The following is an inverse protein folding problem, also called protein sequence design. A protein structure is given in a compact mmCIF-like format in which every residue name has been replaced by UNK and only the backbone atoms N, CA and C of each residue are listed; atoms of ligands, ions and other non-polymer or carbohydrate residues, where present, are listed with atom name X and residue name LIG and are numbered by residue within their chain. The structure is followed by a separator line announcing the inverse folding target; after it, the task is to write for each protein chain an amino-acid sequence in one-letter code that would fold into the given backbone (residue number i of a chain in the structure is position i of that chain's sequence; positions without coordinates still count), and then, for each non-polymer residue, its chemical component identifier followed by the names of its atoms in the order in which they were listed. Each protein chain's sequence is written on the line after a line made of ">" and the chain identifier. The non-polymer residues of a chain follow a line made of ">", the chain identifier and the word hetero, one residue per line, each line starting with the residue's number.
data_IF_512749955112
#
_entry.id   IF_512749955112
#
_cell.length_a   1.000
_cell.length_b   1.000
_cell.length_c   1.000
_cell.angle_alpha   90.00
_cell.angle_beta   90.00
_cell.angle_gamma   90.00
#
_symmetry.space_group_name_H-M   'P 1'
#
loop_
_entity.id
_entity.type
_entity.pdbx_description
1 polymer ?
#
# COMPACT_ATOMS: atom_id res chain seq x y z
N UNK A 1 46.35 10.12 58.05
CA UNK A 1 46.74 11.06 58.74
C UNK A 1 47.12 10.65 60.18
N UNK A 2 47.02 9.56 60.55
CA UNK A 2 46.92 8.82 62.02
C UNK A 2 48.73 8.35 62.26
N UNK A 3 49.20 8.16 61.31
CA UNK A 3 50.99 7.48 61.62
C UNK A 3 51.56 8.77 62.17
N UNK A 4 51.59 9.64 60.69
CA UNK A 4 52.86 10.75 61.20
C UNK A 4 51.92 11.90 62.49
N UNK A 5 50.99 11.58 62.52
CA UNK A 5 50.15 12.84 63.68
C UNK A 5 50.59 12.34 64.82
N UNK A 6 51.06 11.00 65.11
CA UNK A 6 52.16 10.59 66.46
C UNK A 6 53.14 11.66 66.48
N UNK A 7 53.92 12.10 65.59
CA UNK A 7 55.22 12.32 66.18
C UNK A 7 54.78 14.15 66.04
N UNK A 8 55.12 15.14 67.29
CA UNK A 8 55.47 15.75 67.30
C UNK A 8 55.73 17.00 66.35
N UNK A 9 55.67 18.27 66.24
CA UNK A 9 56.74 19.08 65.21
C UNK A 9 58.25 19.27 65.90
N UNK A 10 58.31 19.17 67.44
CA UNK A 10 59.67 19.51 67.51
C UNK A 10 60.24 18.08 67.47
N UNK A 11 59.16 17.04 67.88
CA UNK A 11 60.55 14.99 67.41
C UNK A 11 60.92 15.28 66.02
N UNK A 12 59.97 15.90 64.75
CA UNK A 12 60.42 15.86 63.69
C UNK A 12 61.43 17.01 63.61
N UNK A 13 61.85 18.23 63.89
CA UNK A 13 62.86 18.85 63.39
C UNK A 13 63.91 18.35 64.51
N UNK A 14 63.97 17.64 65.47
CA UNK A 14 64.95 17.33 66.14
C UNK A 14 65.41 15.63 65.57
N UNK A 15 64.51 15.64 65.11
CA UNK A 15 65.11 13.82 63.30
C UNK A 15 65.81 14.63 62.98
N UNK A 16 65.34 15.87 62.13
CA UNK A 16 66.04 16.25 60.87
C UNK A 16 67.59 16.74 61.19
N UNK A 17 67.52 17.40 62.62
CA UNK A 17 68.70 17.81 62.85
C UNK A 17 69.58 16.73 63.15
N UNK A 18 69.51 15.56 63.41
CA UNK A 18 70.64 14.87 63.60
C UNK A 18 70.53 13.49 62.52
N UNK A 19 69.69 13.61 61.23
CA UNK A 19 69.96 12.19 59.90
C UNK A 19 71.50 12.67 59.87
N UNK A 20 72.03 11.72 59.41
CA UNK A 20 73.15 11.90 58.72
C UNK A 20 74.08 11.95 60.10
N UNK A 21 74.69 11.93 60.91
CA UNK A 21 75.49 12.44 61.80
C UNK A 21 75.77 11.09 62.66
N UNK A 22 76.96 11.80 62.60
CA UNK A 22 77.60 10.52 63.83
C UNK A 22 76.99 10.50 65.14
N UNK A 23 77.05 8.74 65.46
CA UNK A 23 76.89 8.30 66.78
C UNK A 23 77.29 9.15 67.76
N UNK A 24 78.63 9.36 68.17
CA UNK A 24 79.27 10.85 68.67
C UNK A 24 78.61 12.21 68.92
N UNK A 25 77.96 12.70 67.37
CA UNK A 25 77.41 13.79 67.59
C UNK A 25 76.29 13.60 68.43
N UNK A 26 75.23 12.66 68.00
CA UNK A 26 73.87 11.81 68.53
C UNK A 26 74.06 11.88 70.19
N UNK A 27 75.17 11.49 70.54
CA UNK A 27 75.43 11.63 71.92
C UNK A 27 75.36 12.60 72.38
N UNK A 28 76.51 13.83 71.71
CA UNK A 28 76.08 14.96 72.11
C UNK A 28 74.97 16.07 72.65
N UNK A 29 74.10 15.40 71.67
CA UNK A 29 72.72 16.52 71.14
C UNK A 29 72.00 15.96 72.51
N UNK A 30 71.91 14.47 73.35
CA UNK A 30 71.50 14.04 74.25
C UNK A 30 72.10 14.58 75.42
N UNK A 31 73.50 14.71 75.53
CA UNK A 31 73.89 15.30 76.92
C UNK A 31 73.51 16.79 76.73
N UNK A 32 73.35 17.42 75.45
CA UNK A 32 72.81 19.68 75.75
C UNK A 32 71.71 19.25 75.86
N UNK A 33 70.91 17.96 76.11
CA UNK A 33 69.36 18.40 76.43
C UNK A 33 68.48 18.66 75.19
N UNK A 34 69.29 19.08 74.01
CA UNK A 34 68.73 18.87 72.47
C UNK A 34 67.73 17.51 71.82
N UNK A 35 68.22 16.47 72.69
CA UNK A 35 67.07 15.90 72.01
C UNK A 35 66.85 14.98 73.93
N UNK A 36 65.49 14.67 73.60
CA UNK A 36 64.95 14.15 74.83
C UNK A 36 65.04 12.42 75.27
N UNK A 37 66.27 12.00 76.80
CA UNK A 37 66.34 10.91 77.13
C UNK A 37 64.69 10.46 77.74
N UNK A 38 64.77 8.84 77.40
CA UNK A 38 64.25 8.06 78.11
C UNK A 38 64.40 7.60 79.50
N UNK A 39 63.71 7.53 80.33
CA UNK A 39 64.18 6.20 80.97
C UNK A 39 64.51 4.74 80.85
N UNK A 40 64.96 3.92 81.34
CA UNK A 40 65.33 2.81 81.23
C UNK A 40 63.67 1.62 80.97
N UNK A 41 63.06 0.89 80.33
CA UNK A 41 62.03 0.43 80.23
C UNK A 41 61.07 1.21 79.56
N UNK A 42 61.09 2.56 79.24
CA UNK A 42 60.52 3.25 78.31
C UNK A 42 61.45 4.49 78.06
N UNK A 43 61.89 4.15 76.83
CA UNK A 43 62.63 4.89 75.80
C UNK A 43 61.97 5.81 74.99
N UNK A 44 62.19 6.99 75.04
CA UNK A 44 61.39 7.79 74.44
C UNK A 44 61.50 7.63 72.82
N UNK A 45 62.66 7.33 72.41
CA UNK A 45 62.91 7.41 70.32
C UNK A 45 62.67 5.47 70.21
N UNK A 46 62.45 4.63 71.18
CA UNK A 46 61.80 3.44 70.93
C UNK A 46 60.53 3.65 69.95
N UNK A 47 59.34 3.99 70.41
CA UNK A 47 58.26 3.85 69.83
C UNK A 47 58.08 5.26 68.33
N UNK A 48 59.85 6.23 68.12
CA UNK A 48 59.36 6.95 67.18
C UNK A 48 60.31 5.98 66.10
N UNK A 49 60.88 5.30 66.46
CA UNK A 49 61.62 4.41 65.68
C UNK A 49 60.43 3.41 64.98
N UNK A 50 59.85 2.97 65.67
CA UNK A 50 58.23 1.89 65.42
C UNK A 50 57.63 2.46 64.53
N UNK A 51 57.01 3.72 64.46
CA UNK A 51 56.64 4.46 63.66
C UNK A 51 57.27 4.75 62.43
N UNK A 52 58.87 5.47 62.23
CA UNK A 52 58.81 5.44 61.43
C UNK A 52 59.45 4.25 60.19
N UNK A 53 59.63 3.56 60.42
CA UNK A 53 60.05 2.14 59.92
C UNK A 53 58.79 1.55 59.24
N UNK A 54 57.89 2.21 60.27
CA UNK A 54 56.55 2.07 59.33
C UNK A 54 55.59 2.74 58.30
N UNK A 55 56.56 4.04 57.88
CA UNK A 55 55.96 4.88 56.89
C UNK A 55 56.27 4.18 56.01
N UNK A 56 57.31 3.39 54.94
CA UNK A 56 57.02 3.15 53.68
C UNK A 56 56.50 2.34 53.28
N UNK A 57 55.63 1.29 53.81
CA UNK A 57 55.11 0.30 53.72
C UNK A 57 53.55 1.15 53.71
N UNK A 58 53.43 1.49 54.84
CA UNK A 58 52.16 2.43 54.79
C UNK A 58 52.25 3.96 53.87
N UNK A 59 52.76 4.36 53.57
CA UNK A 59 52.88 4.72 52.03
C UNK A 59 52.44 3.88 50.64
N UNK A 60 53.35 2.92 50.62
CA UNK A 60 53.17 2.16 49.28
C UNK A 60 51.48 1.85 49.28
N UNK A 61 51.39 1.48 50.54
CA UNK A 61 49.87 0.98 50.35
C UNK A 61 48.67 1.63 50.35
N UNK A 62 48.97 2.90 50.71
CA UNK A 62 48.42 4.34 50.42
C UNK A 62 48.40 4.40 48.67
N UNK A 63 49.81 4.03 48.58
CA UNK A 63 49.62 5.04 47.24
C UNK A 63 49.29 3.48 45.98
N UNK A 64 49.15 2.77 46.42
CA UNK A 64 48.72 1.17 45.52
C UNK A 64 47.35 1.76 45.48
N UNK A 65 46.83 1.99 46.61
CA UNK A 65 44.87 2.01 46.96
C UNK A 65 44.34 3.68 46.25
N UNK A 66 45.39 4.80 46.53
CA UNK A 66 45.29 5.97 45.12
C UNK A 66 45.15 5.37 43.44
N UNK A 67 45.98 4.50 43.25
CA UNK A 67 46.07 3.83 41.69
C UNK A 67 44.95 3.08 41.27
N UNK A 68 44.58 2.23 42.60
CA UNK A 68 43.11 1.61 41.97
C UNK A 68 41.97 2.58 42.05
N UNK A 69 41.57 3.51 43.10
CA UNK A 69 40.98 4.15 43.20
C UNK A 69 40.87 4.75 41.53
N UNK A 70 41.63 5.48 41.47
CA UNK A 70 41.42 5.95 40.02
C UNK A 70 41.81 5.32 38.99
N UNK A 71 41.72 4.28 38.74
CA UNK A 71 41.71 3.02 38.04
C UNK A 71 40.40 2.94 38.40
N UNK A 72 39.64 2.34 39.13
CA UNK A 72 38.04 2.74 39.01
C UNK A 72 37.03 4.01 38.96
N UNK A 73 37.66 5.59 38.96
CA UNK A 73 37.58 6.60 38.40
C UNK A 73 37.17 6.78 37.04
N UNK A 74 38.30 6.08 36.32
CA UNK A 74 38.63 5.82 34.73
C UNK A 74 37.57 5.44 34.39
N UNK A 75 37.21 3.70 34.90
CA UNK A 75 36.14 2.95 34.55
C UNK A 75 35.13 3.36 34.42
N UNK A 76 34.79 4.23 35.54
CA UNK A 76 33.46 4.82 35.71
C UNK A 76 33.48 5.77 34.87
N UNK A 77 33.98 6.74 34.59
CA UNK A 77 33.86 8.30 33.44
C UNK A 77 33.75 7.13 32.28
N UNK A 78 34.18 6.36 32.00
CA UNK A 78 34.16 5.52 30.65
C UNK A 78 32.32 5.27 30.67
N UNK A 79 32.16 4.55 31.61
CA UNK A 79 30.41 3.93 31.79
C UNK A 79 30.07 5.38 31.70
N UNK A 80 30.31 6.27 32.48
CA UNK A 80 29.23 7.42 32.18
C UNK A 80 29.17 7.91 30.86
N UNK A 81 30.24 7.99 29.84
CA UNK A 81 29.93 8.39 28.62
C UNK A 81 29.32 7.13 27.84
N UNK A 82 29.30 5.79 27.89
CA UNK A 82 28.46 5.76 27.21
C UNK A 82 26.87 5.89 27.67
N UNK A 83 26.71 5.37 28.70
CA UNK A 83 24.83 6.14 29.00
C UNK A 83 24.75 6.81 28.58
N UNK A 84 25.60 8.56 28.20
CA UNK A 84 25.41 9.86 28.07
C UNK A 84 24.82 9.05 26.49
N UNK A 85 25.46 8.60 25.85
CA UNK A 85 25.53 8.19 24.11
C UNK A 85 24.30 7.54 24.03
N UNK A 86 24.13 6.60 25.14
CA UNK A 86 22.62 5.51 24.95
C UNK A 86 21.52 6.53 25.06
N UNK A 87 21.41 7.56 26.13
CA UNK A 87 20.38 8.19 25.98
C UNK A 87 20.23 9.41 25.08
N UNK A 88 21.20 9.95 24.18
CA UNK A 88 21.20 10.93 23.04
C UNK A 88 20.13 9.63 22.36
N UNK A 89 20.62 8.30 21.64
CA UNK A 89 20.13 7.70 20.60
C UNK A 89 18.78 7.68 21.29
N UNK A 90 18.42 7.09 22.38
CA UNK A 90 16.91 6.99 22.74
C UNK A 90 16.21 8.42 22.97
N UNK A 91 16.78 9.36 23.00
CA UNK A 91 16.05 10.93 22.77
C UNK A 91 16.01 11.24 20.94
N UNK A 92 16.77 10.31 20.40
CA UNK A 92 16.58 10.74 18.84
C UNK A 92 15.58 9.74 18.21
N UNK A 93 15.79 8.23 18.50
CA UNK A 93 14.40 7.54 18.42
C UNK A 93 12.97 8.09 19.03
N UNK A 94 12.74 8.45 19.96
CA UNK A 94 11.72 9.10 20.43
C UNK A 94 11.52 10.43 19.65
N UNK A 95 12.10 11.22 19.40
CA UNK A 95 11.76 12.59 18.20
C UNK A 95 10.96 12.07 17.55
N UNK A 96 11.47 11.12 16.54
CA UNK A 96 11.36 10.22 15.35
C UNK A 96 9.93 9.44 15.51
N UNK A 97 9.66 9.10 16.55
CA UNK A 97 8.41 8.20 16.88
C UNK A 97 7.35 9.44 17.21
N UNK A 98 8.05 10.24 17.84
CA UNK A 98 6.66 11.87 18.06
C UNK A 98 6.53 12.31 16.17
N UNK A 99 7.46 12.25 15.45
CA UNK A 99 6.69 12.64 14.42
C UNK A 99 5.91 11.74 13.36
N UNK A 100 6.82 10.60 13.47
CA UNK A 100 5.67 9.43 12.60
C UNK A 100 4.14 9.42 13.26
N UNK A 101 4.36 9.62 14.67
CA UNK A 101 2.50 10.02 15.32
C UNK A 101 1.95 10.93 14.71
N UNK A 102 2.89 12.47 14.85
CA UNK A 102 1.77 13.56 14.26
C UNK A 102 1.62 13.25 12.51
N UNK A 103 2.11 12.50 11.63
CA UNK A 103 2.54 12.09 10.37
C UNK A 103 1.18 11.42 10.28
N UNK A 104 1.45 10.47 10.81
CA UNK A 104 0.44 9.31 11.12
C UNK A 104 -1.14 10.10 11.32
N UNK A 105 -1.38 10.81 12.64
CA UNK A 105 -2.75 11.31 13.19
C UNK A 105 -3.52 12.49 12.19
N UNK A 106 -1.84 13.38 11.49
CA UNK A 106 -2.40 13.85 10.45
C UNK A 106 -3.16 13.47 9.30
N UNK A 107 -2.57 12.15 8.62
CA UNK A 107 -3.33 11.09 7.68
C UNK A 107 -4.35 10.88 8.07
N UNK A 108 -4.74 10.45 9.32
CA UNK A 108 -6.02 9.97 9.84
C UNK A 108 -7.53 11.07 9.97
N UNK A 109 -6.96 11.91 10.48
CA UNK A 109 -7.79 13.38 10.28
C UNK A 109 -7.95 13.90 8.79
N UNK A 110 -6.95 13.93 8.13
CA UNK A 110 -7.05 14.47 6.47
C UNK A 110 -8.51 13.19 6.36
N UNK A 111 -8.29 11.87 6.69
CA UNK A 111 -8.92 11.49 6.07
C UNK A 111 -10.63 10.97 7.17
N UNK A 112 -10.85 12.15 7.70
CA UNK A 112 -12.33 12.36 8.04
C UNK A 112 -13.60 11.98 7.43
N UNK A 113 -13.38 12.06 6.17
CA UNK A 113 -14.27 11.23 5.24
C UNK A 113 -14.21 9.97 5.51
N UNK A 114 -13.16 8.61 5.85
CA UNK A 114 -13.81 7.75 6.24
C UNK A 114 -13.85 7.17 7.38
N UNK A 115 -14.17 8.21 8.59
CA UNK A 115 -14.63 8.05 10.05
C UNK A 115 -15.81 7.99 10.11
N UNK A 116 -16.59 9.04 9.42
CA UNK A 116 -17.69 9.66 8.66
C UNK A 116 -18.30 8.46 7.61
N UNK A 117 -17.73 7.50 7.01
CA UNK A 117 -17.94 6.33 6.65
C UNK A 117 -18.06 5.47 7.26
N UNK A 118 -17.45 4.94 7.93
CA UNK A 118 -17.53 3.35 9.03
C UNK A 118 -18.84 3.02 9.77
N UNK A 119 -19.30 4.43 10.16
CA UNK A 119 -21.04 3.86 10.60
C UNK A 119 -21.67 3.92 9.44
N UNK A 120 -21.36 5.04 8.31
CA UNK A 120 -22.76 4.41 7.32
C UNK A 120 -22.20 3.26 6.09
N UNK A 121 -21.36 2.42 6.57
CA UNK A 121 -20.59 1.13 5.86
C UNK A 121 -21.44 -0.08 6.26
N UNK A 122 -21.71 0.18 8.05
CA UNK A 122 -21.91 -0.86 8.90
C UNK A 122 -23.37 -0.28 8.82
N UNK A 123 -24.02 0.55 8.05
CA UNK A 123 -25.80 0.36 8.26
C UNK A 123 -26.01 0.27 6.94
N UNK A 124 -25.05 0.36 5.82
CA UNK A 124 -25.35 0.14 4.50
C UNK A 124 -25.49 -1.25 4.10
N UNK A 125 -24.74 -2.11 4.29
CA UNK A 125 -24.44 -3.89 3.70
C UNK A 125 -25.96 -4.06 4.34
N UNK A 126 -26.82 -4.29 5.68
CA UNK A 126 -27.72 -4.67 5.88
C UNK A 126 -29.28 -3.91 5.67
N UNK A 127 -28.60 -2.42 5.48
CA UNK A 127 -29.83 -1.85 5.34
C UNK A 127 -30.14 -1.66 3.44
N UNK A 128 -29.64 -1.58 3.19
CA UNK A 128 -29.28 -1.33 1.30
C UNK A 128 -28.32 -2.35 0.48
N UNK A 129 -27.53 -3.13 0.68
CA UNK A 129 -26.64 -4.26 -0.20
C UNK A 129 -27.53 -5.09 -0.52
N UNK A 130 -28.21 -6.03 1.19
CA UNK A 130 -28.98 -6.93 0.93
C UNK A 130 -30.58 -6.55 0.51
N UNK A 131 -31.30 -5.81 0.43
CA UNK A 131 -32.33 -5.47 -0.26
C UNK A 131 -31.89 -5.73 -1.53
N UNK A 132 -30.84 -4.90 -1.96
CA UNK A 132 -30.82 -4.34 -3.39
C UNK A 132 -30.43 -5.86 -4.29
N UNK A 133 -29.60 -6.97 -3.27
CA UNK A 133 -29.28 -7.92 -3.97
C UNK A 133 -30.33 -8.98 -4.23
N UNK A 134 -31.11 -8.83 -3.41
CA UNK A 134 -32.46 -9.53 -2.91
C UNK A 134 -33.40 -9.29 -4.44
N UNK A 135 -33.46 -7.78 -4.66
CA UNK A 135 -34.37 -7.52 -5.88
C UNK A 135 -33.76 -7.71 -7.12
N UNK A 136 -32.17 -7.66 -7.15
CA UNK A 136 -31.55 -8.02 -8.17
C UNK A 136 -32.02 -9.51 -8.86
N UNK A 137 -31.77 -10.56 -7.53
CA UNK A 137 -31.69 -11.88 -8.22
C UNK A 137 -32.92 -12.11 -8.56
N UNK A 138 -33.92 -11.68 -7.91
CA UNK A 138 -35.27 -12.05 -8.20
C UNK A 138 -35.41 -11.09 -9.53
N UNK A 139 -35.29 -10.12 -10.04
CA UNK A 139 -35.37 -9.29 -11.50
C UNK A 139 -34.11 -10.00 -12.48
N UNK A 140 -32.93 -10.58 -12.17
CA UNK A 140 -32.22 -11.20 -13.07
C UNK A 140 -33.12 -12.69 -13.72
N UNK A 141 -33.69 -13.66 -12.14
CA UNK A 141 -34.49 -14.24 -12.41
C UNK A 141 -35.40 -14.34 -13.32
N UNK A 142 -36.18 -13.79 -13.02
CA UNK A 142 -37.28 -13.17 -13.82
C UNK A 142 -36.91 -13.25 -15.49
N UNK A 143 -36.23 -12.03 -15.65
CA UNK A 143 -35.28 -12.00 -17.16
C UNK A 143 -34.74 -13.70 -17.40
N UNK A 144 -34.40 -14.08 -17.10
CA UNK A 144 -33.57 -15.25 -17.98
C UNK A 144 -34.36 -16.22 -17.73
N UNK A 145 -35.74 -16.16 -16.73
CA UNK A 145 -36.83 -17.46 -17.13
C UNK A 145 -37.87 -16.90 -18.16
N UNK A 146 -38.01 -15.39 -18.61
CA UNK A 146 -38.64 -14.80 -19.89
C UNK A 146 -37.87 -15.28 -21.56
N UNK A 147 -36.30 -14.77 -21.02
CA UNK A 147 -35.38 -14.96 -22.59
C UNK A 147 -35.52 -16.68 -23.00
N UNK A 148 -35.63 -17.59 -21.80
CA UNK A 148 -35.96 -18.67 -22.01
C UNK A 148 -36.99 -19.57 -22.72
N UNK A 149 -38.32 -19.01 -22.27
CA UNK A 149 -39.74 -19.61 -22.10
C UNK A 149 -40.41 -18.69 -23.30
N UNK A 150 -39.89 -17.39 -24.21
CA UNK A 150 -40.46 -16.54 -24.76
C UNK A 150 -39.92 -15.33 -24.55
N UNK A 151 -38.43 -15.22 -25.56
CA UNK A 151 -38.00 -13.68 -25.70
C UNK A 151 -38.10 -12.36 -26.65
N UNK A 152 -39.27 -12.65 -26.98
CA UNK A 152 -40.45 -11.97 -27.92
C UNK A 152 -41.58 -11.11 -27.07
N UNK A 153 -41.58 -11.64 -25.99
CA UNK A 153 -42.68 -11.04 -24.89
C UNK A 153 -42.23 -10.49 -23.76
N UNK A 154 -41.26 -9.19 -24.09
CA UNK A 154 -40.84 -7.93 -23.34
C UNK A 154 -41.74 -6.66 -23.60
N UNK A 155 -42.18 -5.96 -22.50
CA UNK A 155 -43.11 -5.33 -22.74
C UNK A 155 -41.93 -3.64 -22.99
N UNK A 156 -42.90 -2.79 -23.66
CA UNK A 156 -42.23 -1.17 -22.58
C UNK A 156 -42.09 -0.88 -21.77
N UNK A 157 -41.28 -0.13 -21.55
CA UNK A 157 -40.69 0.40 -19.76
C UNK A 157 -42.60 0.85 -19.41
N UNK A 158 -43.30 1.51 -20.51
CA UNK A 158 -44.67 2.23 -20.10
C UNK A 158 -45.77 1.61 -19.40
N UNK A 159 -45.29 -0.08 -20.14
CA UNK A 159 -46.50 -1.05 -20.51
C UNK A 159 -46.76 -1.28 -19.24
N UNK A 160 -48.57 -0.88 -18.81
CA UNK A 160 -49.18 -1.41 -17.81
C UNK A 160 -50.00 -3.38 -18.40
N UNK A 161 -49.36 -3.99 -19.01
CA UNK A 161 -49.47 -5.15 -19.51
C UNK A 161 -49.31 -6.56 -18.41
N UNK A 162 -48.40 -6.26 -17.55
CA UNK A 162 -48.12 -7.12 -16.70
C UNK A 162 -46.58 -7.82 -17.07
N UNK A 163 -46.34 -7.17 -18.89
CA UNK A 163 -44.89 -7.79 -19.05
C UNK A 163 -43.41 -7.52 -18.69
N UNK A 164 -42.82 -8.21 -18.36
CA UNK A 164 -41.56 -7.35 -18.38
C UNK A 164 -40.55 -6.57 -18.72
N UNK A 165 -40.51 -5.69 -17.92
CA UNK A 165 -40.30 -4.38 -19.49
C UNK A 165 -38.77 -4.71 -20.00
N UNK A 166 -38.43 -4.70 -21.24
CA UNK A 166 -37.40 -4.44 -22.26
C UNK A 166 -36.29 -3.86 -21.38
N UNK A 167 -36.39 -3.02 -20.74
CA UNK A 167 -35.12 -2.35 -20.24
C UNK A 167 -34.64 -2.67 -19.16
N UNK A 168 -35.08 -4.24 -18.77
CA UNK A 168 -34.27 -4.74 -17.53
C UNK A 168 -33.41 -5.57 -18.65
N UNK A 169 -33.62 -6.08 -19.50
CA UNK A 169 -32.83 -6.94 -20.60
C UNK A 169 -31.42 -5.65 -21.24
N UNK A 170 -31.71 -4.26 -21.31
CA UNK A 170 -30.80 -3.34 -21.59
C UNK A 170 -29.88 -2.94 -20.51
N UNK A 171 -30.40 -3.14 -19.03
CA UNK A 171 -30.09 -2.66 -18.10
C UNK A 171 -28.83 -3.81 -17.52
N UNK A 172 -29.31 -4.93 -18.22
CA UNK A 172 -28.28 -6.38 -17.23
C UNK A 172 -27.18 -6.65 -18.39
N UNK A 173 -27.49 -5.93 -19.73
CA UNK A 173 -26.69 -5.73 -20.61
C UNK A 173 -25.62 -4.46 -20.54
N UNK A 174 -25.85 -3.83 -19.12
CA UNK A 174 -25.18 -2.76 -18.81
C UNK A 174 -25.34 -1.12 -20.07
N UNK A 175 -26.44 -1.18 -20.38
CA UNK A 175 -27.09 0.21 -21.19
C UNK A 175 -27.06 1.59 -20.19
N UNK A 176 -26.29 2.65 -20.53
CA UNK A 176 -26.51 3.55 -19.51
C UNK A 176 -28.07 3.81 -19.17
N UNK A 177 -28.63 4.61 -18.28
CA UNK A 177 -29.87 5.20 -17.86
C UNK A 177 -30.75 6.23 -18.70
N UNK A 178 -29.63 6.61 -19.58
CA UNK A 178 -29.99 7.54 -20.45
C UNK A 178 -30.55 7.17 -21.64
N UNK A 179 -29.72 6.20 -22.10
CA UNK A 179 -30.52 5.05 -23.64
C UNK A 179 -31.55 4.41 -23.09
N UNK A 180 -31.50 3.73 -21.90
CA UNK A 180 -33.05 3.07 -22.01
C UNK A 180 -33.95 3.95 -21.58
N UNK A 181 -33.92 5.12 -21.13
CA UNK A 181 -34.88 5.85 -21.39
C UNK A 181 -35.22 6.75 -22.69
N UNK A 182 -34.10 6.62 -23.38
CA UNK A 182 -34.48 7.14 -24.57
C UNK A 182 -35.93 6.39 -25.07
N UNK A 183 -35.21 4.85 -25.07
CA UNK A 183 -35.89 3.23 -25.60
C UNK A 183 -37.06 3.06 -24.78
N UNK A 184 -37.65 4.08 -24.03
CA UNK A 184 -38.59 3.77 -22.81
C UNK A 184 -39.90 3.14 -23.74
N UNK A 185 -40.25 3.67 -24.71
CA UNK A 185 -41.11 3.06 -25.89
C UNK A 185 -40.89 1.92 -26.42
N UNK A 186 -39.64 1.32 -26.76
CA UNK A 186 -39.47 0.10 -27.56
C UNK A 186 -40.19 -1.13 -27.02
N UNK A 187 -40.72 -1.79 -27.18
CA UNK A 187 -40.86 -3.04 -27.03
C UNK A 187 -39.77 -4.63 -27.98
N UNK A 188 -40.25 -5.57 -27.25
CA UNK A 188 -39.75 -6.65 -27.86
C UNK A 188 -39.91 -6.47 -29.41
N UNK A 189 -41.04 -6.36 -29.76
CA UNK A 189 -41.16 -6.92 -31.80
C UNK A 189 -40.36 -5.62 -32.38
N UNK A 190 -40.52 -3.98 -31.55
CA UNK A 190 -39.96 -3.33 -32.12
C UNK A 190 -38.27 -4.17 -32.25
N UNK A 191 -38.04 -4.09 -30.97
CA UNK A 191 -36.08 -4.80 -30.80
C UNK A 191 -35.84 -5.30 -31.47
N UNK A 192 -36.49 -6.77 -32.05
CA UNK A 192 -36.13 -8.10 -33.01
C UNK A 192 -36.98 -7.60 -34.03
N UNK A 193 -37.11 -6.08 -34.46
CA UNK A 193 -37.39 -6.11 -35.82
C UNK A 193 -35.66 -5.74 -36.83
N UNK A 194 -36.33 -6.54 -38.08
CA UNK A 194 -35.17 -6.17 -39.07
C UNK A 194 -34.79 -4.27 -39.48
N UNK A 195 -35.43 -4.08 -38.90
CA UNK A 195 -35.39 -2.28 -39.08
C UNK A 195 -34.77 -1.87 -37.63
N UNK A 196 -34.46 -2.72 -36.64
CA UNK A 196 -33.86 -1.89 -34.86
C UNK A 196 -32.63 -0.77 -35.69
N UNK A 197 -31.81 -0.62 -36.64
CA UNK A 197 -30.66 0.06 -36.35
C UNK A 197 -30.96 1.63 -37.14
N UNK A 198 -32.05 1.09 -38.43
CA UNK A 198 -33.01 2.92 -38.67
C UNK A 198 -33.80 2.97 -37.39
N UNK A 199 -34.73 2.52 -36.54
CA UNK A 199 -35.44 3.11 -35.40
C UNK A 199 -34.04 3.70 -34.45
N UNK A 200 -32.96 2.97 -34.23
CA UNK A 200 -32.30 3.61 -33.05
C UNK A 200 -31.64 4.74 -33.46
N UNK A 201 -31.50 4.98 -35.19
CA UNK A 201 -31.40 6.30 -35.53
C UNK A 201 -31.99 7.20 -35.38
N UNK A 202 -33.79 6.94 -35.30
CA UNK A 202 -34.17 7.71 -35.38
C UNK A 202 -34.06 8.43 -33.95
N UNK A 203 -34.24 7.53 -33.11
CA UNK A 203 -34.25 7.71 -31.42
C UNK A 203 -32.73 8.93 -30.86
N UNK A 204 -31.90 8.53 -31.98
CA UNK A 204 -30.67 9.55 -31.96
C UNK A 204 -29.60 8.65 -31.49
N UNK A 205 -30.15 7.62 -30.87
CA UNK A 205 -28.62 6.57 -30.36
C UNK A 205 -27.41 6.57 -31.17
N UNK A 206 -26.22 6.56 -30.80
CA UNK A 206 -25.25 6.98 -30.79
C UNK A 206 -24.69 5.57 -31.86
N UNK A 207 -23.82 5.51 -33.12
CA UNK A 207 -22.96 4.38 -33.83
C UNK A 207 -22.97 2.89 -32.88
N UNK A 208 -22.26 3.47 -31.74
CA UNK A 208 -20.92 2.47 -30.79
C UNK A 208 -22.16 2.20 -30.01
N UNK A 209 -23.56 2.23 -29.53
CA UNK A 209 -24.29 1.85 -28.87
C UNK A 209 -25.76 1.25 -29.56
N UNK A 210 -25.35 1.60 -30.83
CA UNK A 210 -26.59 0.90 -31.74
C UNK A 210 -25.80 -0.22 -32.16
N UNK A 211 -24.82 -0.16 -32.22
CA UNK A 211 -24.31 -1.46 -32.43
C UNK A 211 -24.39 -2.74 -31.80
N UNK A 212 -24.06 -2.23 -30.48
CA UNK A 212 -24.29 -3.24 -29.20
C UNK A 212 -25.84 -3.96 -29.27
N UNK A 213 -26.81 -3.00 -29.25
CA UNK A 213 -28.19 -3.05 -28.86
C UNK A 213 -28.88 -4.34 -30.47
N UNK A 214 -27.92 -3.77 -31.71
CA UNK A 214 -28.23 -5.03 -32.78
C UNK A 214 -27.55 -6.04 -32.23
N UNK A 215 -26.60 -6.00 -31.96
CA UNK A 215 -25.96 -7.13 -31.11
C UNK A 215 -26.54 -8.25 -30.60
N UNK A 216 -27.06 -7.41 -29.43
CA UNK A 216 -27.48 -7.70 -28.05
C UNK A 216 -29.30 -8.56 -28.51
N UNK A 217 -29.66 -7.76 -29.75
CA UNK A 217 -30.86 -8.57 -30.15
C UNK A 217 -30.54 -9.40 -30.99
N UNK A 218 -29.47 -9.46 -31.70
CA UNK A 218 -29.11 -10.98 -32.90
C UNK A 218 -29.12 -11.82 -31.65
N UNK A 219 -28.07 -11.97 -30.45
CA UNK A 219 -27.63 -13.00 -29.58
C UNK A 219 -28.78 -13.60 -28.73
N UNK A 220 -30.11 -12.78 -28.58
CA UNK A 220 -31.16 -12.91 -27.66
C UNK A 220 -32.30 -13.80 -28.74
N UNK A 221 -32.01 -13.35 -30.30
CA UNK A 221 -32.78 -14.36 -31.15
C UNK A 221 -32.37 -15.83 -31.33
N UNK A 222 -30.55 -15.95 -31.41
CA UNK A 222 -30.10 -16.85 -31.54
C UNK A 222 -29.76 -17.91 -30.27
N UNK A 223 -29.02 -17.15 -29.36
CA UNK A 223 -28.93 -17.99 -28.42
C UNK A 223 -29.63 -18.10 -27.23
N UNK A 224 -30.79 -17.88 -26.95
CA UNK A 224 -32.20 -17.53 -25.97
C UNK A 224 -31.26 -17.08 -24.16
N UNK A 225 -29.99 -16.70 -24.47
CA UNK A 225 -29.31 -16.36 -23.17
C UNK A 225 -27.99 -15.29 -23.67
N UNK A 226 -28.17 -14.09 -23.39
CA UNK A 226 -27.20 -12.88 -23.76
C UNK A 226 -25.89 -13.42 -22.61
N UNK A 227 -25.48 -14.34 -22.31
CA UNK A 227 -23.63 -14.52 -21.57
C UNK A 227 -22.70 -14.41 -22.55
N UNK A 228 -22.71 -12.95 -22.45
CA UNK A 228 -21.75 -12.55 -23.46
C UNK A 228 -20.24 -13.05 -23.21
N UNK A 229 -20.10 -13.51 -22.14
CA UNK A 229 -18.38 -14.20 -21.16
C UNK A 229 -18.10 -15.55 -21.56
N UNK A 230 -19.15 -16.12 -21.47
CA UNK A 230 -18.74 -17.33 -22.59
C UNK A 230 -18.45 -18.03 -24.01
N UNK A 231 -19.44 -16.99 -25.00
CA UNK A 231 -19.13 -16.71 -26.06
C UNK A 231 -17.53 -16.24 -26.33
N UNK A 232 -17.30 -15.01 -25.65
CA UNK A 232 -16.35 -14.27 -25.86
C UNK A 232 -14.89 -15.17 -24.94
N UNK A 233 -14.85 -15.92 -24.59
CA UNK A 233 -14.36 -17.24 -24.35
C UNK A 233 -13.70 -18.38 -25.51
N UNK A 234 -14.64 -18.71 -26.75
CA UNK A 234 -14.60 -19.48 -27.73
C UNK A 234 -14.82 -18.40 -29.06
N UNK A 235 -14.78 -17.21 -29.16
CA UNK A 235 -14.99 -16.50 -29.87
C UNK A 235 -13.63 -15.36 -30.33
N UNK A 236 -12.92 -15.57 -31.40
CA UNK A 236 -11.67 -14.58 -31.20
C UNK A 236 -11.78 -13.52 -31.51
N UNK A 237 -12.95 -13.38 -32.44
CA UNK A 237 -13.55 -11.64 -32.72
C UNK A 237 -14.71 -11.73 -31.55
N UNK A 238 -15.26 -12.23 -30.95
CA UNK A 238 -15.98 -11.52 -29.83
C UNK A 238 -15.15 -11.27 -29.00
N UNK A 239 -14.16 -11.41 -28.31
CA UNK A 239 -12.82 -11.63 -27.40
C UNK A 239 -12.45 -10.21 -28.12
N UNK A 240 -12.27 -9.97 -29.18
CA UNK A 240 -11.71 -8.39 -29.73
C UNK A 240 -12.46 -7.12 -29.19
N UNK A 241 -11.67 -6.56 -28.09
CA UNK A 241 -12.66 -5.68 -27.20
C UNK A 241 -12.70 -4.19 -27.65
N UNK A 242 -11.52 -4.44 -28.62
CA UNK A 242 -11.11 -2.73 -28.99
C UNK A 242 -10.27 -2.93 -29.94
N UNK A 243 -9.96 -1.30 -30.93
CA UNK A 243 -9.27 -1.56 -31.96
C UNK A 243 -7.84 -2.01 -32.55
N UNK A 244 -7.03 -2.28 -31.29
CA UNK A 244 -5.63 -2.93 -31.46
C UNK A 244 -5.36 -4.12 -31.43
N UNK A 245 -6.63 -5.06 -30.90
CA UNK A 245 -6.71 -6.43 -30.75
C UNK A 245 -7.88 -6.88 -32.34
N UNK A 246 -8.49 -5.86 -32.77
CA UNK A 246 -8.57 -6.31 -33.89
C UNK A 246 -7.63 -6.14 -34.83
N UNK A 247 -6.75 -5.26 -35.03
CA UNK A 247 -5.64 -5.11 -35.66
C UNK A 247 -4.81 -6.36 -35.30
N UNK A 248 -4.38 -7.05 -34.18
CA UNK A 248 -3.86 -8.04 -34.25
C UNK A 248 -4.85 -9.31 -35.07
N UNK A 249 -5.68 -9.73 -34.87
CA UNK A 249 -6.82 -10.44 -35.67
C UNK A 249 -6.36 -10.65 -36.86
N UNK A 250 -6.51 -9.00 -37.44
CA UNK A 250 -6.79 -8.68 -39.22
C UNK A 250 -5.12 -9.16 -39.48
N UNK A 251 -3.92 -9.00 -38.62
CA UNK A 251 -2.55 -9.31 -38.94
C UNK A 251 -2.34 -10.91 -38.90
N UNK A 252 -3.17 -11.43 -38.15
CA UNK A 252 -3.01 -13.48 -38.28
C UNK A 252 -3.26 -13.63 -39.15
N UNK A 253 -4.35 -12.82 -39.46
CA UNK A 253 -5.02 -13.54 -41.05
C UNK A 253 -4.98 -12.96 -41.60
N UNK A 254 -3.82 -12.56 -42.00
CA UNK A 254 -3.26 -11.54 -43.38
C UNK A 254 -4.38 -11.31 -43.97
N UNK A 255 -5.15 -10.29 -43.89
CA UNK A 255 -6.45 -9.15 -43.88
C UNK A 255 -6.05 -7.55 -44.55
N UNK A 256 -6.17 -7.10 -44.87
CA UNK A 256 -6.23 -5.35 -45.09
C UNK A 256 -6.40 -4.93 -43.63
N UNK A 257 -5.51 -3.82 -43.42
CA UNK A 257 -5.72 -3.24 -41.90
C UNK A 257 -7.06 -2.36 -42.40
N UNK A 258 -7.61 -2.04 -40.91
CA UNK A 258 -8.59 -0.97 -41.30
C UNK A 258 -7.83 0.65 -40.83
N UNK A 259 -9.04 1.37 -41.74
CA UNK A 259 -8.48 2.66 -41.48
C UNK A 259 -8.95 2.96 -39.87
N UNK A 260 -7.86 4.19 -39.48
CA UNK A 260 -7.40 4.33 -38.62
C UNK A 260 -8.81 5.43 -37.61
N UNK A 261 -9.50 5.63 -38.17
CA UNK A 261 -10.32 6.29 -37.38
C UNK A 261 -11.72 5.60 -37.27
N UNK A 262 -11.68 4.25 -37.79
CA UNK A 262 -13.18 3.47 -38.32
C UNK A 262 -12.04 2.17 -36.47
N UNK A 263 -10.96 1.97 -36.96
CA UNK A 263 -10.56 0.92 -36.20
C UNK A 263 -10.44 1.61 -34.54
N UNK A 264 -10.15 2.93 -34.12
CA UNK A 264 -10.51 3.53 -32.93
C UNK A 264 -11.69 2.98 -32.29
N UNK A 265 -13.33 3.23 -32.90
CA UNK A 265 -14.35 2.90 -32.91
C UNK A 265 -14.83 1.47 -32.50
N UNK A 266 -14.26 0.58 -32.91
CA UNK A 266 -14.65 -0.78 -33.07
C UNK A 266 -14.19 -1.83 -32.23
N UNK A 267 -14.93 -2.87 -32.03
CA UNK A 267 -14.15 -4.25 -31.15
C UNK A 267 -15.43 -4.91 -32.22
N UNK A 268 -15.18 -6.19 -31.74
CA UNK A 268 -15.18 -7.74 -32.77
C UNK A 268 -17.01 -7.57 -32.78
N UNK A 269 -17.63 -7.23 -31.82
CA UNK A 269 -19.10 -7.38 -31.91
C UNK A 269 -19.63 -6.26 -33.17
N UNK A 270 -19.41 -4.82 -33.44
CA UNK A 270 -19.24 -3.79 -34.00
C UNK A 270 -18.90 -4.14 -35.12
N UNK A 271 -18.12 -5.23 -35.41
CA UNK A 271 -17.39 -5.43 -36.83
C UNK A 271 -18.63 -6.32 -37.29
N UNK A 272 -18.59 -7.40 -36.57
CA UNK A 272 -20.03 -8.06 -37.32
C UNK A 272 -21.50 -7.50 -37.41
N UNK A 273 -21.73 -6.68 -36.77
CA UNK A 273 -22.72 -5.18 -37.17
C UNK A 273 -22.59 -4.47 -38.04
N UNK A 274 -21.12 -4.16 -38.49
CA UNK A 274 -21.00 -3.18 -39.72
C UNK A 274 -21.60 -3.28 -40.88
N UNK A 275 -22.32 -2.59 -41.37
CA UNK A 275 -22.59 -3.14 -42.99
C UNK A 275 -21.78 -1.95 -43.79
N UNK A 276 -22.45 -2.15 -45.09
CA UNK A 276 -21.55 -1.24 -45.99
C UNK A 276 -21.52 0.44 -46.22
N UNK A 277 -23.27 0.42 -45.63
CA UNK A 277 -23.72 1.44 -46.24
C UNK A 277 -23.17 2.57 -44.52
N UNK A 278 -22.96 1.65 -43.42
CA UNK A 278 -22.25 2.44 -42.24
C UNK A 278 -20.83 2.77 -41.98
N UNK A 279 -20.02 1.95 -43.46
CA UNK A 279 -18.44 2.26 -43.42
C UNK A 279 -18.94 3.68 -44.28
N UNK A 280 -19.70 3.93 -45.21
CA UNK A 280 -19.76 5.00 -46.15
C UNK A 280 -20.87 5.99 -45.55
N UNK A 281 -21.60 6.11 -44.95
CA UNK A 281 -22.52 7.33 -44.24
C UNK A 281 -21.81 7.39 -43.16
N UNK A 282 -21.28 6.60 -42.18
CA UNK A 282 -20.88 6.60 -40.63
C UNK A 282 -19.35 7.48 -40.69
N UNK A 283 -18.65 6.62 -41.40
CA UNK A 283 -17.07 6.62 -41.39
C UNK A 283 -16.85 7.52 -42.55
N UNK A 284 -17.37 7.85 -43.94
CA UNK A 284 -17.08 8.51 -44.67
C UNK A 284 -16.05 8.00 -45.58
N UNK A 285 -16.29 6.70 -45.73
CA UNK A 285 -15.47 5.85 -46.41
C UNK A 285 -15.71 6.17 -47.73
N UNK A 286 -14.86 5.89 -48.84
CA UNK A 286 -14.83 6.13 -50.24
C UNK A 286 -15.57 4.41 -50.34
N UNK A 287 -16.29 4.30 -51.92
CA UNK A 287 -17.08 3.08 -52.32
C UNK A 287 -16.10 2.31 -52.39
N UNK A 288 -14.47 2.06 -52.78
CA UNK A 288 -13.42 1.05 -52.76
C UNK A 288 -12.84 0.76 -51.62
N UNK A 289 -12.49 1.79 -50.77
CA UNK A 289 -12.03 1.50 -49.20
C UNK A 289 -13.25 0.36 -48.79
N UNK A 290 -15.05 0.85 -48.51
CA UNK A 290 -15.70 0.40 -47.78
C UNK A 290 -15.49 -1.11 -48.27
N UNK A 291 -15.27 -1.07 -49.53
CA UNK A 291 -15.26 -2.53 -50.49
C UNK A 291 -14.18 -3.67 -49.58
N UNK A 292 -13.14 -2.71 -49.78
CA UNK A 292 -12.01 -3.64 -48.80
C UNK A 292 -12.11 -4.00 -47.43
N UNK A 293 -12.78 -3.12 -46.60
CA UNK A 293 -13.23 -3.06 -45.34
C UNK A 293 -14.04 -4.45 -45.54
N UNK A 294 -15.02 -4.43 -45.87
CA UNK A 294 -16.19 -5.54 -46.17
C UNK A 294 -15.72 -7.02 -46.41
N UNK A 295 -14.73 -7.10 -47.18
CA UNK A 295 -14.37 -8.42 -47.38
C UNK A 295 -13.34 -8.69 -45.98
N UNK A 296 -12.56 -8.32 -45.42
CA UNK A 296 -12.42 -8.36 -43.99
C UNK A 296 -13.41 -8.77 -42.98
N UNK A 297 -14.62 -7.85 -42.92
CA UNK A 297 -15.45 -8.62 -41.87
C UNK A 297 -16.24 -9.30 -42.47
N UNK A 298 -16.42 -9.75 -43.84
CA UNK A 298 -16.98 -10.89 -44.03
C UNK A 298 -16.48 -12.29 -43.61
N UNK A 299 -15.22 -12.13 -43.62
CA UNK A 299 -14.05 -13.02 -43.17
C UNK A 299 -14.08 -13.50 -41.58
N UNK A 300 -14.21 -12.12 -40.61
CA UNK A 300 -14.58 -12.40 -39.40
C UNK A 300 -15.76 -12.87 -39.13
N UNK A 301 -16.85 -12.16 -39.78
CA UNK A 301 -18.47 -13.07 -39.92
C UNK A 301 -18.28 -14.34 -40.16
N UNK A 302 -17.44 -15.19 -40.69
CA UNK A 302 -17.18 -16.47 -41.01
C UNK A 302 -16.28 -17.48 -39.51
N UNK A 303 -15.56 -16.77 -39.26
CA UNK A 303 -14.96 -17.13 -38.10
C UNK A 303 -16.23 -16.89 -37.10
N UNK A 304 -16.46 -16.43 -36.90
CA UNK A 304 -18.03 -16.52 -35.55
C UNK A 304 -19.00 -17.27 -36.21
N UNK A 305 -19.58 -17.71 -37.19
CA UNK A 305 -20.46 -18.23 -37.32
C UNK A 305 -19.69 -19.72 -37.45
N UNK A 306 -18.27 -20.01 -37.43
CA UNK A 306 -17.91 -21.56 -37.12
C UNK A 306 -18.17 -21.61 -35.33
N UNK A 307 -17.26 -20.67 -34.89
CA UNK A 307 -18.00 -20.46 -33.24
C UNK A 307 -18.63 -20.94 -32.79
N UNK A 308 -20.24 -20.28 -33.27
CA UNK A 308 -21.62 -20.59 -33.11
C UNK A 308 -22.01 -22.10 -33.18
N UNK A 309 -21.14 -22.57 -34.31
CA UNK A 309 -21.29 -23.82 -34.83
C UNK A 309 -21.08 -25.19 -33.67
N UNK A 310 -20.28 -24.48 -32.88
CA UNK A 310 -19.13 -25.34 -31.87
C UNK A 310 -19.56 -25.49 -30.44
N UNK A 311 -21.14 -24.78 -30.52
CA UNK A 311 -21.65 -24.65 -29.23
C UNK A 311 -22.96 -25.53 -29.54
#
# INVERSE_FOLDING_TARGET
>A
RDVIGKLTDDRIAALRDVIGKSKENIKQKFHLGELSLGFPGKLEWEEANEILTGIPESYKTVTEHITSVQGQITKNNTRIRDIDAEIQALQQEKTQLLEAVSDLSDSVEKDTALSVSISAVRHFAPSVAKPVLEVESELASAVATQLKNDPEDFGSLYSDDGRLPLALVLNSAKMSPEVIKELADLDSFDFFSPGLDSTLKFYGIDFATRKDLCYLSHMMQRNQHPSYDDHKVKCVVCSSDNGEAISYLLEEHDLDALPTDFAAQMNGPHLLGTDIQDLVNEFQLDTRTAKSVMKSIRYLRKLHQNALKDN
#
